data_IF_840036964681
#
_entry.id   IF_840036964681
#
_cell.length_a   1.000
_cell.length_b   1.000
_cell.length_c   1.000
_cell.angle_alpha   90.00
_cell.angle_beta   90.00
_cell.angle_gamma   90.00
#
_symmetry.space_group_name_H-M   'P 1'
#
loop_
_entity.id
_entity.type
_entity.pdbx_description
1 polymer ?
#
# COMPACT_ATOMS: atom_id res chain seq x y z
N UNK A 1 6.44 18.07 0.26
CA UNK A 1 7.27 17.09 0.93
C UNK A 1 8.18 16.62 -0.10
N UNK A 2 9.51 16.94 0.02
CA UNK A 2 10.61 16.73 -1.13
C UNK A 2 11.07 14.82 -0.69
N UNK A 3 10.78 14.39 -1.30
CA UNK A 3 11.33 12.82 -1.21
C UNK A 3 12.84 12.68 -1.26
N UNK A 4 13.81 12.01 -0.29
CA UNK A 4 15.26 11.88 -0.93
C UNK A 4 15.59 11.47 -2.60
N UNK A 5 16.55 11.70 -2.78
CA UNK A 5 16.71 11.66 -4.25
C UNK A 5 16.70 9.55 -4.38
N UNK A 6 17.20 8.82 -2.95
CA UNK A 6 16.67 7.84 -3.41
C UNK A 6 15.47 7.33 -2.93
N UNK A 7 14.63 7.74 -2.24
CA UNK A 7 13.53 7.28 -2.25
C UNK A 7 12.39 6.69 -3.93
N UNK A 8 12.09 5.91 -3.22
CA UNK A 8 10.76 5.51 -4.16
C UNK A 8 9.51 5.93 -4.29
N UNK A 9 9.44 6.80 -5.61
CA UNK A 9 8.31 7.47 -5.97
C UNK A 9 7.13 6.62 -6.31
N UNK A 10 6.11 7.32 -6.32
CA UNK A 10 4.61 6.62 -6.70
C UNK A 10 4.97 7.11 -8.34
N UNK A 11 4.70 8.24 -8.60
CA UNK A 11 4.85 8.24 -10.29
C UNK A 11 6.10 7.20 -10.98
N UNK A 12 6.69 6.58 -10.58
CA UNK A 12 7.71 5.61 -11.06
C UNK A 12 7.57 4.21 -10.95
N UNK A 13 6.25 3.95 -10.15
CA UNK A 13 5.89 2.14 -9.89
C UNK A 13 5.75 1.50 -11.08
N UNK A 14 6.04 0.55 -11.22
CA UNK A 14 5.80 -0.73 -12.47
C UNK A 14 4.62 -0.85 -12.15
N UNK A 15 3.52 -0.05 -11.67
CA UNK A 15 1.87 -0.72 -11.99
C UNK A 15 1.34 -1.66 -11.28
N UNK A 16 0.19 -2.58 -11.48
CA UNK A 16 -0.42 -3.81 -11.34
C UNK A 16 -0.21 -4.74 -12.13
N UNK A 17 -0.11 -5.91 -11.88
CA UNK A 17 -0.60 -7.02 -12.58
C UNK A 17 -1.63 -6.76 -13.55
N UNK A 18 -2.87 -6.92 -12.69
CA UNK A 18 -4.46 -6.44 -13.48
C UNK A 18 -4.21 -4.61 -13.37
N UNK A 19 -4.88 -4.19 -14.84
CA UNK A 19 -4.91 -2.51 -15.07
C UNK A 19 -6.02 -2.55 -14.10
N UNK A 20 -5.98 -1.41 -13.92
CA UNK A 20 -7.09 -0.61 -13.22
C UNK A 20 -6.76 1.08 -13.02
N UNK A 21 -8.15 1.35 -13.30
CA UNK A 21 -8.09 2.65 -13.21
C UNK A 21 -7.43 3.59 -11.87
N UNK A 22 -6.73 4.64 -12.24
CA UNK A 22 -6.02 5.57 -11.31
C UNK A 22 -7.00 6.29 -10.55
N UNK A 23 -6.77 6.16 -9.03
CA UNK A 23 -7.51 6.73 -8.02
C UNK A 23 -7.42 8.20 -8.23
N UNK A 24 -9.13 8.86 -8.17
CA UNK A 24 -8.64 10.61 -8.14
C UNK A 24 -7.79 11.11 -7.38
N UNK A 25 -7.49 10.76 -6.08
CA UNK A 25 -6.91 11.40 -5.26
C UNK A 25 -5.76 10.91 -3.95
N UNK A 26 -5.75 9.29 -4.27
CA UNK A 26 -4.80 8.50 -3.64
C UNK A 26 -3.97 8.07 -4.90
N UNK A 27 -2.58 8.41 -4.15
CA UNK A 27 -1.77 7.56 -4.72
C UNK A 27 -1.51 5.89 -4.96
N UNK A 28 -0.84 5.41 -5.53
CA UNK A 28 -0.68 3.52 -5.66
C UNK A 28 -0.33 3.21 -4.37
N UNK A 29 0.61 3.90 -3.70
CA UNK A 29 0.88 3.15 -2.42
C UNK A 29 -0.21 3.51 -1.52
N UNK A 30 -0.96 4.54 -1.10
CA UNK A 30 -2.35 4.71 -0.45
C UNK A 30 -2.73 4.13 -0.83
N UNK A 31 -3.38 3.49 -2.04
CA UNK A 31 -4.04 2.40 -2.12
C UNK A 31 -4.19 1.27 -1.89
N UNK A 32 -2.36 0.56 -2.00
CA UNK A 32 -2.29 -0.31 -1.21
C UNK A 32 -2.53 -0.60 0.10
N UNK A 33 -2.40 0.21 0.95
CA UNK A 33 -2.06 0.46 2.55
C UNK A 33 -3.48 0.55 2.86
N UNK A 34 -4.35 1.04 1.86
CA UNK A 34 -5.71 1.28 2.23
C UNK A 34 -6.47 -0.76 1.75
N UNK A 35 -6.05 -0.87 1.06
CA UNK A 35 -6.35 -2.53 0.99
C UNK A 35 -5.62 -3.34 1.38
N UNK A 36 -4.32 -3.27 1.98
CA UNK A 36 -3.96 -4.08 3.30
C UNK A 36 -4.57 -4.14 4.45
N UNK A 37 -4.93 -3.06 5.05
CA UNK A 37 -5.70 -2.80 5.93
C UNK A 37 -6.83 -3.41 6.53
N UNK A 38 -7.65 -3.44 5.34
CA UNK A 38 -8.92 -3.87 5.38
C UNK A 38 -9.08 -5.01 4.92
N UNK A 39 -8.04 -6.12 4.58
CA UNK A 39 -8.25 -7.25 4.73
C UNK A 39 -8.70 -8.62 6.09
N UNK A 40 -9.35 -9.39 5.52
CA UNK A 40 -8.95 -10.42 6.55
C UNK A 40 -7.73 -10.96 7.78
N UNK A 41 -7.00 -11.09 6.96
CA UNK A 41 -5.55 -11.31 6.96
C UNK A 41 -4.77 -10.75 8.32
N UNK A 42 -4.92 -9.45 7.80
CA UNK A 42 -4.76 -8.03 8.65
C UNK A 42 -5.78 -8.21 9.77
N UNK A 43 -6.49 -7.92 10.14
CA UNK A 43 -7.28 -8.21 11.03
C UNK A 43 -7.05 -9.45 12.33
N UNK A 44 -6.30 -10.65 11.61
CA UNK A 44 -6.51 -11.53 12.28
C UNK A 44 -5.35 -11.28 13.36
N UNK A 45 -4.23 -10.54 12.35
CA UNK A 45 -3.24 -10.05 13.22
C UNK A 45 -3.20 -9.79 14.89
N UNK A 46 -4.50 -9.29 15.12
CA UNK A 46 -5.38 -8.34 16.22
C UNK A 46 -5.08 -9.21 17.59
N UNK A 47 -5.24 -10.76 16.90
CA UNK A 47 -5.50 -12.22 17.37
C UNK A 47 -4.54 -12.77 17.40
N UNK A 48 -3.30 -12.29 17.29
CA UNK A 48 -2.34 -13.53 17.17
C UNK A 48 -1.13 -12.68 17.91
N UNK A 49 -0.60 -13.43 18.68
CA UNK A 49 0.74 -12.70 19.18
C UNK A 49 2.18 -13.04 18.80
N UNK A 50 2.79 -11.88 18.80
CA UNK A 50 4.15 -11.34 17.82
C UNK A 50 4.95 -12.24 19.19
N UNK A 51 5.63 -13.26 19.15
CA UNK A 51 6.38 -14.04 19.88
C UNK A 51 6.33 -13.74 21.77
N UNK A 52 6.53 -14.81 22.50
CA UNK A 52 5.93 -14.56 23.58
C UNK A 52 7.00 -13.50 24.50
#
# INVERSE_FOLDING_TARGET
MRLAPYAMRDELTEGRRYPEEPHPYRSEYQRDRDRIVHTKAFRRLENKTQVF
#
